data_IF_952222745126
#
_entry.id   IF_952222745126
#
_cell.length_a   1.000
_cell.length_b   1.000
_cell.length_c   1.000
_cell.angle_alpha   90.00
_cell.angle_beta   90.00
_cell.angle_gamma   90.00
#
_symmetry.space_group_name_H-M   'P 1'
#
loop_
_entity.id
_entity.type
_entity.pdbx_description
1 polymer ?
#
# COMPACT_ATOMS: atom_id res chain seq x y z
N UNK A 1 -34.90 -28.12 -70.37
CA UNK A 1 -34.84 -29.89 -69.82
C UNK A 1 -33.63 -29.86 -69.45
N UNK A 2 -32.86 -30.15 -68.56
CA UNK A 2 -32.42 -30.95 -67.65
C UNK A 2 -31.41 -31.70 -68.38
N UNK A 3 -30.72 -31.98 -68.00
CA UNK A 3 -30.40 -33.15 -67.28
C UNK A 3 -28.91 -33.32 -66.81
N UNK A 4 -28.76 -33.74 -65.28
CA UNK A 4 -27.63 -34.78 -64.48
C UNK A 4 -26.39 -34.82 -64.84
N UNK A 5 -25.60 -34.30 -64.11
CA UNK A 5 -23.80 -34.36 -64.09
C UNK A 5 -24.04 -35.56 -62.72
N UNK A 6 -23.02 -36.95 -63.41
CA UNK A 6 -23.13 -38.09 -62.56
C UNK A 6 -21.80 -38.22 -63.25
N UNK A 7 -21.18 -39.66 -62.18
CA UNK A 7 -19.79 -39.99 -62.32
C UNK A 7 -18.77 -39.28 -61.16
N UNK A 8 -18.49 -39.55 -60.34
CA UNK A 8 -18.69 -41.18 -59.75
C UNK A 8 -16.73 -41.62 -59.90
N UNK A 9 -15.76 -41.99 -59.55
CA UNK A 9 -15.36 -42.30 -57.80
C UNK A 9 -13.81 -42.66 -58.16
N UNK A 10 -13.11 -42.32 -56.80
CA UNK A 10 -12.10 -42.80 -56.74
C UNK A 10 -12.02 -43.19 -54.84
N UNK A 11 -11.85 -44.41 -54.98
CA UNK A 11 -11.75 -44.96 -53.34
C UNK A 11 -10.52 -45.24 -53.04
N UNK A 12 -10.39 -44.83 -51.78
CA UNK A 12 -8.80 -45.19 -50.91
C UNK A 12 -9.77 -45.42 -49.46
N UNK A 13 -9.30 -46.50 -48.91
CA UNK A 13 -9.92 -47.18 -47.37
C UNK A 13 -8.72 -46.36 -46.53
N UNK A 14 -9.02 -46.08 -45.10
CA UNK A 14 -8.88 -46.80 -44.16
C UNK A 14 -9.33 -46.02 -42.69
N UNK A 15 -10.11 -46.48 -41.90
CA UNK A 15 -9.88 -46.03 -40.78
C UNK A 15 -9.18 -44.83 -40.05
N UNK A 16 -9.55 -44.33 -38.83
CA UNK A 16 -9.56 -44.43 -37.65
C UNK A 16 -9.93 -43.35 -36.46
N UNK A 17 -11.31 -43.80 -35.41
CA UNK A 17 -11.51 -42.81 -34.56
C UNK A 17 -10.89 -41.28 -34.48
N UNK A 18 -12.38 -40.99 -34.08
CA UNK A 18 -12.39 -39.50 -33.47
C UNK A 18 -12.10 -39.68 -31.77
N UNK A 19 -10.69 -39.21 -30.91
CA UNK A 19 -10.78 -39.20 -29.80
C UNK A 19 -12.01 -38.23 -29.23
N UNK A 20 -13.39 -38.94 -28.58
CA UNK A 20 -14.14 -38.92 -27.68
C UNK A 20 -13.33 -37.36 -26.29
N UNK A 21 -13.46 -36.43 -26.61
CA UNK A 21 -13.18 -35.53 -25.32
C UNK A 21 -13.10 -36.03 -24.16
N UNK A 22 -11.61 -36.18 -23.70
CA UNK A 22 -11.52 -36.21 -21.78
C UNK A 22 -10.89 -34.91 -21.89
N UNK A 23 -11.43 -34.28 -21.49
CA UNK A 23 -10.93 -33.09 -20.19
C UNK A 23 -9.98 -34.20 -19.56
N UNK A 24 -8.89 -33.90 -19.31
CA UNK A 24 -7.37 -34.61 -18.68
C UNK A 24 -6.71 -33.39 -18.64
N UNK A 25 -6.83 -32.17 -16.95
CA UNK A 25 -5.53 -31.44 -16.41
C UNK A 25 -4.18 -31.49 -17.57
N UNK A 26 -4.69 -30.48 -18.13
CA UNK A 26 -3.57 -29.01 -19.04
C UNK A 26 -3.54 -27.46 -18.64
N UNK A 27 -2.88 -26.65 -18.81
CA UNK A 27 -3.05 -25.10 -18.40
C UNK A 27 -4.24 -24.44 -17.25
N UNK A 28 -3.66 -23.85 -16.22
CA UNK A 28 -2.48 -23.07 -16.36
C UNK A 28 -1.50 -22.97 -14.84
N UNK A 29 -0.28 -23.24 -15.28
CA UNK A 29 0.86 -23.06 -14.83
C UNK A 29 1.16 -21.38 -14.95
N UNK A 30 0.57 -19.90 -14.17
CA UNK A 30 0.93 -18.76 -14.56
C UNK A 30 0.88 -17.44 -13.67
N UNK A 31 0.84 -17.85 -12.28
CA UNK A 31 0.58 -16.37 -11.77
C UNK A 31 1.02 -16.75 -10.39
N UNK A 32 2.44 -16.47 -10.42
CA UNK A 32 3.00 -16.67 -8.78
C UNK A 32 2.32 -15.82 -7.44
N UNK A 33 1.75 -15.99 -6.73
CA UNK A 33 1.37 -15.22 -5.81
C UNK A 33 2.78 -14.66 -5.06
N UNK A 34 3.32 -13.80 -5.40
CA UNK A 34 4.48 -12.97 -4.86
C UNK A 34 4.44 -11.52 -3.93
N UNK A 35 3.11 -11.27 -4.32
CA UNK A 35 2.29 -10.04 -4.15
C UNK A 35 1.40 -9.69 -2.85
N UNK A 36 0.76 -11.05 -2.66
CA UNK A 36 -0.23 -10.50 -1.74
C UNK A 36 -0.73 -10.28 -0.31
N UNK A 37 0.20 -10.83 0.29
CA UNK A 37 0.26 -10.91 1.92
C UNK A 37 1.16 -9.50 2.23
N UNK A 38 2.13 -9.24 1.42
CA UNK A 38 2.82 -7.82 1.58
C UNK A 38 1.80 -6.39 0.97
N UNK A 39 0.85 -6.67 -0.25
CA UNK A 39 -0.13 -5.76 0.14
C UNK A 39 -1.10 -5.59 0.96
N UNK A 40 -1.85 -7.45 1.17
CA UNK A 40 -2.84 -6.90 1.90
C UNK A 40 -2.24 -6.40 3.73
N UNK A 41 -0.98 -6.93 4.42
CA UNK A 41 -0.31 -6.15 5.58
C UNK A 41 -0.80 -4.65 5.33
N UNK A 42 -0.30 -4.23 3.92
CA UNK A 42 -0.20 -2.69 3.42
C UNK A 42 -1.55 -2.41 3.50
N UNK A 43 -3.03 -3.14 2.96
CA UNK A 43 -3.96 -2.46 3.19
C UNK A 43 -4.25 -2.48 4.93
N UNK A 44 -4.10 -3.32 5.31
CA UNK A 44 -4.79 -3.70 6.89
C UNK A 44 -3.95 -2.33 7.83
N UNK A 45 -2.55 -2.14 7.62
CA UNK A 45 -2.31 -0.60 8.07
C UNK A 45 -2.78 0.67 7.61
N UNK A 46 -3.45 0.65 6.28
CA UNK A 46 -4.10 1.91 6.47
C UNK A 46 -5.17 1.73 6.28
N UNK A 47 -6.21 0.57 6.85
CA UNK A 47 -7.14 0.33 7.48
C UNK A 47 -7.35 0.49 8.96
N UNK A 48 -6.10 0.34 9.91
CA UNK A 48 -5.98 0.25 10.96
C UNK A 48 -6.09 2.58 11.45
N UNK A 49 -6.20 2.96 10.54
CA UNK A 49 -6.47 4.39 10.71
C UNK A 49 -7.65 4.51 11.27
N UNK A 50 -8.79 4.10 10.24
CA UNK A 50 -10.17 4.29 10.48
C UNK A 50 -10.96 4.08 11.82
N UNK A 51 -10.48 3.76 12.87
CA UNK A 51 -11.23 3.42 13.93
C UNK A 51 -10.60 4.61 15.02
N UNK A 52 -8.90 5.31 14.79
CA UNK A 52 -8.37 6.46 14.65
C UNK A 52 -9.34 7.64 15.16
N UNK A 53 -9.97 7.96 14.50
CA UNK A 53 -11.00 9.48 14.73
C UNK A 53 -11.79 9.51 16.48
N UNK A 54 -12.87 8.21 16.37
CA UNK A 54 -13.59 7.35 17.31
C UNK A 54 -12.47 7.99 18.82
N UNK A 55 -11.57 7.57 18.62
CA UNK A 55 -9.95 7.00 20.10
C UNK A 55 -10.06 8.58 20.40
N UNK A 56 -9.54 9.63 19.25
CA UNK A 56 -8.95 10.58 19.66
C UNK A 56 -9.36 11.96 19.25
N UNK A 57 -10.08 12.19 18.69
CA UNK A 57 -11.38 13.24 19.40
C UNK A 57 -11.75 14.26 20.13
N UNK A 58 -11.53 13.23 21.61
CA UNK A 58 -11.75 14.12 23.01
C UNK A 58 -10.47 14.43 23.58
N UNK A 59 -10.30 15.77 23.49
CA UNK A 59 -9.80 16.13 24.53
C UNK A 59 -9.29 15.39 25.77
N UNK A 60 -7.95 15.24 26.82
CA UNK A 60 -7.53 14.52 27.64
C UNK A 60 -7.59 12.90 27.49
N UNK A 61 -7.50 12.39 25.95
CA UNK A 61 -7.77 10.70 25.33
C UNK A 61 -6.48 10.09 26.25
N UNK A 62 -5.89 10.85 27.01
CA UNK A 62 -4.64 10.24 27.61
C UNK A 62 -4.55 9.98 29.20
N UNK A 63 -5.95 10.61 29.59
CA UNK A 63 -5.45 10.92 30.83
C UNK A 63 -4.68 11.93 31.35
N UNK A 64 -3.62 12.79 31.03
CA UNK A 64 -3.13 13.55 30.94
C UNK A 64 -3.25 14.81 30.45
N UNK A 65 -3.85 15.51 29.85
CA UNK A 65 -4.30 16.56 29.09
C UNK A 65 -4.36 17.04 27.79
N UNK A 66 -4.23 15.23 26.82
CA UNK A 66 -3.60 15.88 25.47
C UNK A 66 -4.62 16.54 25.11
N UNK A 67 -4.33 17.30 23.49
CA UNK A 67 -5.38 17.36 22.50
C UNK A 67 -5.95 16.71 21.86
N UNK A 68 -6.85 17.22 21.71
CA UNK A 68 -7.57 16.17 20.46
C UNK A 68 -6.96 16.16 19.37
N UNK A 69 -7.00 14.52 18.63
CA UNK A 69 -6.64 14.85 16.93
C UNK A 69 -7.71 14.93 16.41
N UNK A 70 -7.03 16.62 14.91
CA UNK A 70 -8.53 16.24 14.27
C UNK A 70 -8.32 15.70 13.28
N UNK A 71 -9.72 15.42 12.85
CA UNK A 71 -10.15 14.56 11.76
C UNK A 71 -9.17 14.74 10.24
N UNK A 72 -8.76 15.86 10.30
CA UNK A 72 -8.07 15.85 9.06
C UNK A 72 -6.99 15.47 9.38
N UNK A 73 -6.41 15.80 10.35
CA UNK A 73 -4.33 14.84 10.23
C UNK A 73 -4.90 12.96 10.20
N UNK A 74 -5.61 12.41 10.55
CA UNK A 74 -6.03 11.90 10.23
C UNK A 74 -6.20 11.18 8.66
N UNK A 75 -6.73 12.15 8.36
CA UNK A 75 -6.86 11.98 6.48
C UNK A 75 -6.09 12.43 5.70
N UNK A 76 -4.90 13.50 6.57
CA UNK A 76 -3.58 13.74 5.68
C UNK A 76 -2.45 12.93 5.65
N UNK A 77 -2.45 11.89 7.19
CA UNK A 77 -1.67 10.55 7.12
C UNK A 77 -2.10 9.47 6.40
N UNK A 78 -3.72 9.24 6.24
CA UNK A 78 -3.89 8.36 5.32
C UNK A 78 -4.19 8.43 3.99
N UNK A 79 -3.82 9.82 2.86
CA UNK A 79 -3.68 10.06 2.36
C UNK A 79 -1.96 10.17 2.08
N UNK A 80 -0.90 10.39 2.93
CA UNK A 80 0.26 9.87 2.46
C UNK A 80 0.59 8.75 2.76
N UNK A 81 -0.08 7.87 3.63
CA UNK A 81 -0.07 6.12 3.32
C UNK A 81 -0.06 5.65 2.00
N UNK A 82 -1.29 6.06 1.77
CA UNK A 82 -2.03 5.99 0.18
C UNK A 82 -0.88 6.19 -1.18
N UNK A 83 -0.01 7.63 -0.66
CA UNK A 83 0.52 7.88 -1.88
C UNK A 83 2.29 7.56 -1.34
N UNK A 84 2.36 6.68 -0.32
CA UNK A 84 3.83 6.36 -0.05
C UNK A 84 4.56 5.07 -0.83
N UNK A 85 5.50 5.05 -1.36
CA UNK A 85 5.80 3.33 -2.45
C UNK A 85 5.57 2.31 -2.06
N UNK A 86 4.92 1.74 -2.40
CA UNK A 86 4.83 0.14 -2.21
C UNK A 86 6.29 -0.67 -1.41
N UNK A 87 7.59 0.18 -1.89
CA UNK A 87 8.51 -0.37 -1.88
C UNK A 87 9.02 0.00 -0.30
N UNK A 88 8.51 0.84 0.22
CA UNK A 88 9.07 1.40 1.72
C UNK A 88 7.98 0.68 2.88
N UNK A 89 8.14 0.28 4.01
CA UNK A 89 8.08 -0.74 4.93
C UNK A 89 6.67 0.61 5.80
N UNK A 90 5.93 0.24 6.06
CA UNK A 90 4.78 1.16 6.58
C UNK A 90 5.44 1.39 8.42
N UNK A 91 5.02 2.45 8.27
CA UNK A 91 5.21 3.38 9.70
C UNK A 91 4.38 2.70 10.53
N UNK A 92 5.21 3.06 12.33
CA UNK A 92 3.92 2.92 12.93
C UNK A 92 3.43 4.47 13.58
N UNK A 93 1.99 4.14 13.70
CA UNK A 93 1.18 5.50 13.74
C UNK A 93 0.78 5.70 15.33
N UNK A 94 1.72 6.71 16.01
CA UNK A 94 2.03 7.55 17.03
C UNK A 94 0.75 8.90 17.20
N UNK A 95 -0.53 8.27 18.27
CA UNK A 95 -0.79 9.88 17.86
C UNK A 95 -0.22 10.41 19.20
N UNK A 96 -0.37 12.00 18.82
CA UNK A 96 0.97 12.60 19.51
C UNK A 96 -0.26 13.49 20.63
N UNK A 97 0.50 14.03 22.11
CA UNK A 97 -0.47 14.86 22.94
C UNK A 97 -0.58 15.96 22.58
N UNK A 98 -0.05 16.63 21.37
CA UNK A 98 -0.14 17.63 21.51
C UNK A 98 -1.41 17.68 20.30
N UNK A 99 -2.27 16.93 19.91
CA UNK A 99 -3.30 16.97 18.87
C UNK A 99 -2.30 16.25 17.41
N UNK A 100 -1.46 16.28 17.21
CA UNK A 100 -0.78 15.67 16.16
C UNK A 100 -0.79 14.05 15.88
N UNK A 101 -0.83 13.66 14.56
CA UNK A 101 -0.68 12.04 14.39
C UNK A 101 0.60 11.74 13.78
N UNK A 102 1.75 11.31 14.46
CA UNK A 102 3.22 11.04 13.56
C UNK A 102 2.82 9.44 12.99
N UNK A 103 3.75 9.82 12.03
CA UNK A 103 4.10 8.23 11.54
C UNK A 103 5.53 7.74 11.59
N UNK A 104 6.11 6.91 12.19
CA UNK A 104 7.22 6.43 12.90
C UNK A 104 7.98 5.44 11.89
N UNK A 105 9.29 5.91 11.39
CA UNK A 105 9.68 5.04 11.23
C UNK A 105 11.23 4.73 11.80
N UNK A 106 10.72 3.42 12.96
CA UNK A 106 12.16 3.17 13.80
C UNK A 106 13.13 2.20 13.21
N UNK A 107 14.57 2.24 13.21
CA UNK A 107 14.90 1.00 13.10
C UNK A 107 15.71 0.85 14.69
N UNK A 108 16.70 1.52 15.54
CA UNK A 108 17.04 1.68 16.46
C UNK A 108 17.18 2.80 17.51
N UNK A 109 17.43 2.88 18.30
CA UNK A 109 18.10 4.08 19.30
C UNK A 109 18.18 5.11 18.46
N UNK A 110 19.30 5.39 17.89
CA UNK A 110 19.56 6.22 17.05
C UNK A 110 19.18 6.33 15.47
N UNK A 111 18.18 5.45 15.06
CA UNK A 111 17.50 5.97 13.87
C UNK A 111 15.88 5.81 14.25
N UNK A 112 15.72 7.26 13.81
CA UNK A 112 14.19 7.20 14.08
C UNK A 112 13.96 8.36 12.71
N UNK A 113 13.20 8.42 11.47
CA UNK A 113 12.30 9.90 11.43
C UNK A 113 10.70 9.13 11.80
N UNK A 114 10.12 10.46 11.74
CA UNK A 114 9.01 10.93 12.15
C UNK A 114 8.17 11.80 11.00
N UNK A 115 6.98 11.88 10.42
CA UNK A 115 6.52 12.70 10.18
C UNK A 115 4.35 12.84 10.78
N UNK A 116 4.79 14.05 11.57
CA UNK A 116 3.19 14.40 12.10
C UNK A 116 2.64 15.28 11.26
N UNK A 117 1.76 14.96 11.43
CA UNK A 117 -0.08 15.64 10.69
C UNK A 117 -0.30 16.40 11.35
N UNK A 118 -0.73 17.88 11.60
CA UNK A 118 -1.79 18.55 12.31
C UNK A 118 -3.45 18.51 11.70
N UNK A 119 -3.14 18.42 9.85
CA UNK A 119 -4.97 18.53 9.44
C UNK A 119 -4.96 19.86 8.87
N UNK A 120 -3.89 20.85 9.21
CA UNK A 120 -3.63 22.24 8.36
C UNK A 120 -2.66 21.80 7.13
N UNK A 121 -2.66 20.93 6.67
CA UNK A 121 -1.62 20.89 5.16
C UNK A 121 -0.33 20.83 5.68
N UNK A 122 0.38 20.91 6.64
CA UNK A 122 2.16 20.94 6.86
C UNK A 122 2.02 19.87 7.50
N UNK A 123 3.30 19.19 7.36
CA UNK A 123 3.60 17.90 7.45
C UNK A 123 5.34 18.54 8.68
N UNK A 124 4.92 18.20 9.84
CA UNK A 124 6.58 18.64 10.87
C UNK A 124 7.03 17.32 10.28
N UNK A 125 8.47 17.40 10.50
CA UNK A 125 9.17 16.30 10.12
C UNK A 125 10.90 16.40 10.84
N UNK A 126 10.73 15.14 11.94
CA UNK A 126 11.83 15.42 12.68
C UNK A 126 12.44 14.01 12.75
N UNK A 127 13.99 14.03 12.92
CA UNK A 127 14.28 12.70 12.19
C UNK A 127 15.90 13.00 13.64
N UNK A 128 16.32 11.16 13.89
CA UNK A 128 17.37 11.08 14.60
C UNK A 128 18.07 9.98 13.58
N UNK A 129 18.96 10.52 13.00
CA UNK A 129 19.73 10.08 12.32
C UNK A 129 21.88 9.88 12.58
N UNK A 130 21.97 8.82 13.67
CA UNK A 130 22.82 8.64 14.45
C UNK A 130 23.46 9.87 15.26
N UNK A 131 24.56 10.59 14.69
CA UNK A 131 24.87 11.93 15.06
C UNK A 131 23.79 13.10 14.30
N UNK A 132 23.54 12.92 13.57
CA UNK A 132 22.73 14.17 12.78
C UNK A 132 21.32 14.03 13.42
N UNK A 133 21.12 15.16 13.05
CA UNK A 133 19.38 15.56 13.82
C UNK A 133 18.83 16.36 12.37
N UNK A 134 17.45 15.95 11.97
CA UNK A 134 16.17 16.50 10.97
C UNK A 134 15.58 16.90 11.47
N UNK A 135 15.20 18.63 11.05
CA UNK A 135 13.94 18.87 11.85
C UNK A 135 13.58 20.05 10.69
N UNK A 136 12.07 20.13 10.53
CA UNK A 136 11.47 21.01 9.77
C UNK A 136 10.34 20.87 9.19
N UNK A 137 9.53 21.99 8.65
CA UNK A 137 8.24 21.76 8.25
C UNK A 137 7.96 21.43 6.62
N UNK A 138 7.38 20.46 6.32
CA UNK A 138 7.34 20.68 4.74
C UNK A 138 6.01 20.23 4.54
N UNK A 139 5.53 20.43 2.93
CA UNK A 139 3.81 20.45 2.41
C UNK A 139 4.11 19.16 1.31
N UNK A 140 2.61 18.94 1.39
CA UNK A 140 2.32 17.64 0.42
C UNK A 140 1.54 18.69 -0.55
N UNK A 141 2.35 18.69 -1.93
CA UNK A 141 1.53 19.49 -2.85
C UNK A 141 1.37 18.10 -4.10
N UNK A 142 1.36 18.16 -5.08
CA UNK A 142 1.28 16.95 -5.73
C UNK A 142 1.74 15.10 -5.35
N UNK A 143 2.60 15.68 -4.44
CA UNK A 143 3.38 14.04 -3.95
C UNK A 143 4.11 14.38 -2.48
N UNK A 144 4.64 13.16 -1.95
CA UNK A 144 5.51 13.05 -1.17
C UNK A 144 6.79 13.74 -1.58
N UNK A 145 7.14 14.83 -0.90
CA UNK A 145 8.65 15.20 -1.07
C UNK A 145 9.87 14.36 -0.95
N UNK A 146 10.67 14.25 -2.28
CA UNK A 146 11.70 13.56 -2.43
C UNK A 146 12.65 13.31 -1.39
N UNK A 147 12.70 14.51 0.13
CA UNK A 147 13.73 14.28 1.19
C UNK A 147 12.88 13.51 1.86
N UNK A 148 11.52 13.28 2.07
CA UNK A 148 11.04 12.78 2.92
C UNK A 148 11.00 11.49 2.66
N UNK A 149 11.34 10.78 1.53
CA UNK A 149 11.58 9.34 1.12
C UNK A 149 13.15 9.27 0.88
N UNK A 150 14.12 9.93 1.30
CA UNK A 150 15.08 9.77 1.05
C UNK A 150 15.56 9.73 2.64
N UNK A 151 14.87 10.63 3.30
CA UNK A 151 15.11 10.43 4.95
C UNK A 151 14.60 9.10 5.73
N UNK A 152 13.76 8.57 5.02
CA UNK A 152 13.32 7.06 5.76
C UNK A 152 13.83 6.48 4.97
N UNK A 153 14.58 6.14 3.57
CA UNK A 153 15.30 5.12 3.46
C UNK A 153 16.84 5.65 3.97
N UNK A 154 17.68 6.31 4.69
CA UNK A 154 18.70 6.55 5.10
C UNK A 154 18.40 5.99 6.98
N UNK A 155 16.96 6.09 7.31
CA UNK A 155 16.98 5.31 8.74
C UNK A 155 16.62 3.50 8.83
N UNK A 156 16.04 3.41 7.13
CA UNK A 156 16.12 1.96 7.38
C UNK A 156 17.33 1.33 6.48
N UNK A 157 18.22 1.75 6.00
CA UNK A 157 19.36 1.01 5.74
C UNK A 157 20.46 0.51 6.86
#
# INVERSE_FOLDING_TARGET
>A
MSTLTAHGSFTFSSNTCLPRVYATEGEAVGARPFHTASQQRRLDAIEALLPLPGRYREANWNGEGAAPIPESAIQEARTFLQKLPATFPLPEVTPEPDGYLGLEWYANKWLLYVVSFNGKGALSCSGLMGPDRIYGTRYMDEGIPAEILDNITKVLR
#
